data_IF_424006911085
#
_entry.id   IF_424006911085
#
_cell.length_a   1.000
_cell.length_b   1.000
_cell.length_c   1.000
_cell.angle_alpha   90.00
_cell.angle_beta   90.00
_cell.angle_gamma   90.00
#
_symmetry.space_group_name_H-M   'P 1'
#
loop_
_entity.id
_entity.type
_entity.pdbx_description
1 polymer ?
#
# COMPACT_ATOMS: atom_id res chain seq x y z
N UNK A 1 4.41 -8.70 -12.89
CA UNK A 1 5.18 -8.01 -13.50
C UNK A 1 5.98 -7.51 -12.44
N UNK A 2 7.13 -7.51 -12.69
CA UNK A 2 8.49 -6.73 -12.09
C UNK A 2 8.59 -5.43 -12.16
N UNK A 3 9.24 -4.68 -10.91
CA UNK A 3 9.42 -3.29 -11.24
C UNK A 3 10.53 -2.85 -10.29
N UNK A 4 11.55 -2.20 -10.59
CA UNK A 4 12.18 -1.44 -9.64
C UNK A 4 11.51 -0.82 -8.58
N UNK A 5 12.35 -1.06 -7.60
CA UNK A 5 12.23 -0.53 -6.29
C UNK A 5 12.41 0.58 -6.04
N UNK A 6 13.68 1.69 -6.88
CA UNK A 6 13.33 3.18 -7.00
C UNK A 6 12.65 3.60 -7.92
N UNK A 7 11.94 2.44 -9.23
CA UNK A 7 10.89 3.47 -10.05
C UNK A 7 9.64 3.42 -9.28
N UNK A 8 9.62 2.67 -8.09
CA UNK A 8 8.18 2.37 -7.08
C UNK A 8 8.11 3.73 -5.92
N UNK A 9 9.24 3.85 -5.65
CA UNK A 9 9.36 5.16 -4.63
C UNK A 9 9.20 6.34 -5.49
N UNK A 10 9.73 6.75 -6.64
CA UNK A 10 9.20 7.60 -7.47
C UNK A 10 8.14 7.83 -7.69
N UNK A 11 7.26 6.81 -8.55
CA UNK A 11 5.73 6.40 -8.06
C UNK A 11 4.69 6.84 -7.32
N UNK A 12 5.19 7.54 -6.20
CA UNK A 12 4.77 7.70 -5.00
C UNK A 12 3.09 8.86 -5.40
N UNK A 13 3.46 10.01 -6.43
CA UNK A 13 2.74 10.49 -6.47
C UNK A 13 1.61 10.11 -7.87
N UNK A 14 1.59 9.04 -7.89
CA UNK A 14 0.65 7.96 -9.07
C UNK A 14 0.34 6.94 -8.55
N UNK A 15 0.27 7.49 -6.81
CA UNK A 15 -0.59 6.20 -6.15
C UNK A 15 -2.41 6.36 -6.46
N UNK A 16 -2.91 5.63 -6.83
CA UNK A 16 -4.77 5.22 -7.31
C UNK A 16 -4.81 5.21 -5.42
N UNK A 17 -4.52 4.21 -4.48
CA UNK A 17 -5.22 3.57 -3.15
C UNK A 17 -3.75 3.78 -2.51
N UNK A 18 -4.02 3.56 -1.41
CA UNK A 18 -3.13 3.70 -0.07
C UNK A 18 -3.56 3.14 1.04
N UNK A 19 -3.97 1.89 1.70
CA UNK A 19 -4.27 1.44 2.60
C UNK A 19 -3.61 0.92 3.72
N UNK A 20 -3.71 1.10 4.59
CA UNK A 20 -3.03 0.65 5.76
C UNK A 20 -3.69 -1.07 5.76
N UNK A 21 -2.66 -2.18 5.70
CA UNK A 21 -3.25 -3.24 5.97
C UNK A 21 -2.81 -4.50 7.53
N UNK A 22 -1.51 -4.09 7.99
CA UNK A 22 -1.17 -4.06 8.94
C UNK A 22 -0.13 -3.51 9.84
N UNK A 23 -0.21 -3.34 11.23
CA UNK A 23 0.67 -2.39 11.83
C UNK A 23 1.52 -3.64 12.59
N UNK A 24 2.91 -3.74 12.93
CA UNK A 24 3.98 -4.08 13.51
C UNK A 24 3.92 -3.09 14.85
N UNK A 25 4.92 -3.30 15.49
CA UNK A 25 5.42 -2.01 16.87
C UNK A 25 6.33 -1.45 16.29
N UNK A 26 7.07 -1.36 14.91
CA UNK A 26 8.15 -1.20 14.19
C UNK A 26 7.50 0.03 13.15
N UNK A 27 6.38 -1.18 12.30
CA UNK A 27 6.26 -0.61 10.97
C UNK A 27 5.10 -0.74 10.82
N UNK A 28 4.35 0.05 10.09
CA UNK A 28 3.14 0.67 9.56
C UNK A 28 3.15 -0.42 7.67
N UNK A 29 2.27 -1.26 7.27
CA UNK A 29 2.32 -2.17 6.32
C UNK A 29 1.50 -1.62 5.31
N UNK A 30 1.67 -1.10 4.41
CA UNK A 30 0.60 -0.64 3.39
C UNK A 30 0.67 -1.11 2.06
N UNK A 31 -0.77 -1.82 1.56
CA UNK A 31 -1.24 -1.85 0.41
C UNK A 31 -1.17 -0.66 -0.88
N UNK A 32 -0.75 -0.82 -1.79
CA UNK A 32 -0.81 0.26 -2.67
C UNK A 32 -0.76 0.01 -3.97
N UNK A 33 -2.17 0.62 -4.39
CA UNK A 33 -2.44 -0.15 -6.29
C UNK A 33 -2.10 1.77 -6.57
N UNK A 34 -1.51 1.33 -8.20
CA UNK A 34 -0.80 2.16 -9.26
C UNK A 34 -1.30 2.25 -10.19
N UNK A 35 -1.54 3.17 -11.16
CA UNK A 35 -1.51 2.60 -12.84
C UNK A 35 0.09 3.04 -13.66
N UNK A 36 0.21 1.94 -14.69
CA UNK A 36 0.86 2.14 -15.29
C UNK A 36 0.86 1.74 -16.61
N UNK A 37 1.13 2.34 -17.85
CA UNK A 37 0.58 2.06 -18.83
C UNK A 37 -0.63 1.94 -19.57
N UNK A 38 -2.17 1.96 -18.46
CA UNK A 38 -3.10 1.79 -18.86
C UNK A 38 -3.24 0.48 -18.04
N UNK A 39 -2.80 -0.38 -16.90
CA UNK A 39 -3.21 -1.33 -16.42
C UNK A 39 -3.01 -0.73 -14.93
N UNK A 40 -3.32 -1.36 -14.16
CA UNK A 40 -3.24 -1.34 -12.46
C UNK A 40 -2.49 -2.41 -11.80
N UNK A 41 -1.75 -2.10 -10.79
CA UNK A 41 -0.83 -2.84 -10.80
C UNK A 41 -1.27 -2.78 -8.78
N UNK A 42 -0.59 -4.19 -8.12
CA UNK A 42 -1.03 -3.73 -6.56
C UNK A 42 0.50 -4.18 -5.94
N UNK A 43 0.96 -3.62 -5.22
CA UNK A 43 2.47 -3.61 -4.14
C UNK A 43 1.97 -3.80 -3.12
N UNK A 44 3.05 -4.05 -2.05
CA UNK A 44 2.90 -3.73 0.02
C UNK A 44 4.20 -3.53 -0.34
N UNK A 45 4.38 -2.64 0.98
CA UNK A 45 5.51 -1.67 1.48
C UNK A 45 5.30 -1.91 3.18
N UNK A 46 6.60 -1.81 3.57
CA UNK A 46 6.41 -0.79 5.25
C UNK A 46 7.22 0.03 5.43
N UNK A 47 6.44 1.03 6.27
CA UNK A 47 7.05 1.89 6.34
C UNK A 47 7.83 2.18 7.80
N UNK A 48 8.11 3.14 8.71
CA UNK A 48 8.46 3.12 10.39
C UNK A 48 7.18 3.82 10.58
N UNK A 49 6.83 2.85 11.56
CA UNK A 49 6.06 3.32 12.76
C UNK A 49 5.85 4.18 13.57
N UNK A 50 6.62 4.92 13.65
CA UNK A 50 7.51 6.00 14.29
C UNK A 50 8.27 7.20 13.82
N UNK A 51 8.20 8.44 14.00
CA UNK A 51 9.51 9.61 13.83
C UNK A 51 10.89 9.12 13.63
N UNK A 52 11.36 8.57 14.53
CA UNK A 52 12.45 7.99 15.27
C UNK A 52 12.81 6.45 14.18
N UNK A 53 11.60 5.84 13.47
CA UNK A 53 12.40 5.20 12.89
C UNK A 53 12.53 5.00 11.48
N UNK A 54 13.93 5.61 10.85
CA UNK A 54 13.68 5.62 9.53
C UNK A 54 14.07 4.18 8.87
N UNK A 55 12.51 3.74 8.29
CA UNK A 55 12.17 3.25 7.94
C UNK A 55 11.55 3.53 5.83
N UNK A 56 12.00 3.55 5.34
CA UNK A 56 11.75 3.67 3.87
C UNK A 56 11.02 2.81 3.15
N UNK A 57 9.96 3.31 2.19
CA UNK A 57 9.29 2.31 1.18
C UNK A 57 10.10 1.28 0.84
N UNK A 58 10.09 0.20 0.42
CA UNK A 58 10.57 -1.32 -0.28
C UNK A 58 12.03 -1.14 0.41
N UNK A 59 12.37 -0.19 1.61
CA UNK A 59 13.75 -0.40 1.88
C UNK A 59 14.74 -1.70 1.59
N UNK A 60 14.35 -2.53 2.62
CA UNK A 60 14.55 -4.27 2.84
C UNK A 60 14.19 -4.70 1.64
N UNK A 61 13.42 -4.21 0.76
CA UNK A 61 12.98 -5.22 -0.40
C UNK A 61 14.18 -5.77 -1.74
N UNK A 62 13.91 -6.36 -2.53
CA UNK A 62 15.10 -7.01 -3.59
C UNK A 62 14.79 -5.96 -4.58
N UNK A 63 15.70 -5.30 -5.12
CA UNK A 63 15.98 -4.54 -6.14
C UNK A 63 14.55 -4.60 -7.47
N UNK A 64 14.56 -5.77 -7.81
CA UNK A 64 13.29 -5.91 -8.21
C UNK A 64 11.96 -6.74 -7.88
N UNK A 65 10.30 -5.98 -7.49
CA UNK A 65 9.55 -6.08 -6.49
C UNK A 65 8.54 -6.91 -7.71
N UNK A 66 7.91 -7.67 -7.39
CA UNK A 66 6.68 -8.14 -8.15
C UNK A 66 5.68 -7.69 -7.53
N UNK A 67 4.72 -7.10 -8.67
CA UNK A 67 3.55 -6.87 -8.57
C UNK A 67 2.34 -6.94 -9.21
N UNK A 68 1.14 -7.14 -8.47
CA UNK A 68 0.32 -8.10 -9.39
C UNK A 68 -1.00 -7.34 -10.02
N UNK A 69 -1.37 -7.70 -11.31
CA UNK A 69 -2.22 -6.91 -11.67
C UNK A 69 -3.69 -6.91 -11.16
N UNK A 70 -3.96 -5.42 -11.36
CA UNK A 70 -5.60 -5.72 -10.50
C UNK A 70 -6.22 -4.72 -11.41
N UNK A 71 -7.74 -5.31 -11.20
CA UNK A 71 -8.96 -3.93 -11.25
C UNK A 71 -10.30 -3.72 -10.33
N UNK A 72 -10.39 -2.45 -10.40
CA UNK A 72 -11.84 -2.06 -9.39
C UNK A 72 -12.47 -2.96 -9.72
N UNK A 73 -13.04 -3.14 -8.58
CA UNK A 73 -14.48 -4.33 -8.13
C UNK A 73 -15.37 -3.27 -7.51
N UNK A 74 -16.57 -3.33 -7.67
CA UNK A 74 -17.48 -2.58 -6.86
C UNK A 74 -17.70 -3.36 -4.57
N UNK A 75 -17.75 -3.54 -4.45
CA UNK A 75 -18.13 -4.14 -2.53
C UNK A 75 -19.02 -3.66 -2.02
N UNK A 76 -20.20 -4.46 -1.69
CA UNK A 76 -21.09 -4.30 -0.56
C UNK A 76 -20.52 -4.11 0.33
N UNK A 77 -21.07 -3.03 1.37
CA UNK A 77 -20.05 -3.75 2.49
C UNK A 77 -21.12 -3.06 3.98
N UNK A 78 -21.21 -4.08 4.76
CA UNK A 78 -22.39 -4.01 5.62
C UNK A 78 -21.47 -3.30 7.49
N UNK A 79 -21.80 -1.89 7.41
CA UNK A 79 -21.15 -1.47 9.07
C UNK A 79 -21.71 -1.15 9.43
N UNK A 80 -21.82 -1.22 11.29
CA UNK A 80 -22.74 -1.27 12.29
C UNK A 80 -22.34 -0.40 13.05
N UNK A 81 -23.21 0.50 13.09
CA UNK A 81 -22.84 1.64 14.21
C UNK A 81 -23.89 1.54 16.11
N UNK A 82 -22.59 2.55 16.58
CA UNK A 82 -23.09 2.79 17.97
C UNK A 82 -24.39 2.82 18.29
N UNK A 83 -25.10 2.07 19.00
CA UNK A 83 -26.61 2.40 19.31
C UNK A 83 -26.15 3.05 20.64
N UNK A 84 -26.20 4.23 20.70
CA UNK A 84 -26.80 5.64 22.28
C UNK A 84 -27.93 4.82 22.53
N UNK A 85 -27.71 5.11 23.92
CA UNK A 85 -28.95 4.77 24.74
C UNK A 85 -29.33 5.97 25.40
N UNK A 86 -30.34 6.29 24.95
CA UNK A 86 -31.09 7.34 25.90
C UNK A 86 -31.33 7.31 27.53
#
# INVERSE_FOLDING_TARGET
>A
MKFKKEFLQEMEGKTIQKTIIDHSRWSVLYERVFEYGGKLYCTHYSVGATEQQDEGPYEYEPDEIECQEVKPVEKLVIVYEIIEGN
#
